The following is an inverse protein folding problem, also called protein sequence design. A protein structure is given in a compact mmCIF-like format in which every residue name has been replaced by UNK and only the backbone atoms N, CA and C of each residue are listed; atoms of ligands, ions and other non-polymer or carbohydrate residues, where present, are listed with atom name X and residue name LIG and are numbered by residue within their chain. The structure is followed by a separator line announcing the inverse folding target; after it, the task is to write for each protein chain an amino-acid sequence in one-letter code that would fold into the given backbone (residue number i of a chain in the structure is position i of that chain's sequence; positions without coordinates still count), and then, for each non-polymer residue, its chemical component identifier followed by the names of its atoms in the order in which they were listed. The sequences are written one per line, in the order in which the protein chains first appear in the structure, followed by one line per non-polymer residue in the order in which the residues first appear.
data_IF_281949524777
#
_entry.id   IF_281949524777
#
_cell.length_a   1.000
_cell.length_b   1.000
_cell.length_c   1.000
_cell.angle_alpha   90.00
_cell.angle_beta   90.00
_cell.angle_gamma   90.00
#
_symmetry.space_group_name_H-M   'P 1'
#
loop_
_entity.id
_entity.type
_entity.pdbx_description
1 polymer ?
#
# COMPACT_ATOMS: atom_id res chain seq x y z
N UNK A 1 -30.88 -31.05 -16.47
CA UNK A 1 -30.35 -30.15 -16.33
C UNK A 1 -29.59 -29.96 -14.44
N UNK A 2 -28.25 -30.19 -14.63
CA UNK A 2 -28.05 -29.84 -13.89
C UNK A 2 -27.80 -29.02 -12.63
N UNK A 3 -27.62 -28.82 -11.08
CA UNK A 3 -27.30 -27.78 -10.65
C UNK A 3 -25.92 -27.27 -10.82
N UNK A 4 -24.86 -27.77 -11.79
CA UNK A 4 -24.06 -26.50 -12.06
C UNK A 4 -23.88 -25.87 -12.88
N UNK A 5 -25.32 -25.69 -13.53
CA UNK A 5 -25.40 -24.84 -14.75
C UNK A 5 -26.21 -23.21 -14.14
N UNK A 6 -26.62 -23.45 -13.31
CA UNK A 6 -27.51 -22.67 -12.02
C UNK A 6 -26.40 -21.53 -11.90
N UNK A 7 -25.36 -22.59 -11.45
CA UNK A 7 -24.67 -21.56 -10.22
C UNK A 7 -22.99 -20.89 -11.23
N UNK A 8 -22.96 -20.88 -12.26
CA UNK A 8 -22.25 -20.25 -13.27
C UNK A 8 -22.79 -18.83 -13.56
N UNK A 9 -24.03 -18.70 -13.90
CA UNK A 9 -24.60 -17.68 -13.79
C UNK A 9 -24.62 -16.12 -13.11
N UNK A 10 -24.38 -16.83 -11.31
CA UNK A 10 -24.56 -16.46 -10.44
C UNK A 10 -23.48 -15.48 -10.25
N UNK A 11 -22.32 -15.70 -10.16
CA UNK A 11 -20.87 -14.95 -10.39
C UNK A 11 -20.22 -15.33 -11.71
N UNK A 12 -20.03 -13.58 -11.76
CA UNK A 12 -19.57 -13.02 -12.64
C UNK A 12 -18.56 -12.20 -12.49
N UNK A 13 -17.77 -12.39 -13.41
CA UNK A 13 -16.26 -11.65 -13.19
C UNK A 13 -15.68 -10.62 -14.12
N UNK A 14 -15.16 -9.52 -13.60
CA UNK A 14 -14.91 -8.66 -14.42
C UNK A 14 -15.41 -7.22 -13.72
N UNK A 15 -14.39 -6.17 -14.10
CA UNK A 15 -14.55 -4.83 -14.10
C UNK A 15 -16.17 -4.29 -14.29
N UNK A 16 -16.54 -4.42 -15.53
CA UNK A 16 -17.83 -3.83 -16.21
C UNK A 16 -18.78 -5.19 -15.45
N UNK A 17 -18.52 -6.01 -15.37
CA UNK A 17 -19.60 -6.84 -14.72
C UNK A 17 -20.00 -6.63 -13.33
N UNK A 18 -19.29 -6.09 -12.87
CA UNK A 18 -19.33 -5.73 -11.34
C UNK A 18 -19.06 -4.37 -10.82
N UNK A 19 -19.49 -3.21 -11.97
CA UNK A 19 -18.93 -1.99 -11.97
C UNK A 19 -19.25 -1.16 -10.59
N UNK A 20 -20.30 -1.50 -10.07
CA UNK A 20 -20.97 -0.84 -8.84
C UNK A 20 -20.44 -1.43 -7.84
N UNK A 21 -20.03 -2.73 -7.46
CA UNK A 21 -18.97 -3.18 -6.78
C UNK A 21 -17.83 -2.82 -6.49
N UNK A 22 -17.16 -2.53 -7.97
CA UNK A 22 -15.70 -2.29 -7.57
C UNK A 22 -15.90 -0.49 -7.79
N UNK A 23 -16.76 0.16 -7.89
CA UNK A 23 -16.86 1.54 -7.43
C UNK A 23 -16.91 2.24 -6.03
N UNK A 24 -17.67 1.46 -5.00
CA UNK A 24 -18.31 1.15 -3.43
C UNK A 24 -16.70 0.59 -2.96
N UNK A 25 -15.52 -0.58 -3.76
CA UNK A 25 -14.53 -0.25 -3.05
C UNK A 25 -13.86 0.25 -3.63
N UNK A 26 -13.76 1.34 -4.22
CA UNK A 26 -12.91 2.33 -4.91
C UNK A 26 -13.26 3.68 -3.71
N UNK A 27 -14.59 3.87 -3.78
CA UNK A 27 -14.92 4.89 -2.67
C UNK A 27 -14.60 4.59 -1.50
N UNK A 28 -14.15 2.95 -0.73
CA UNK A 28 -13.87 2.58 0.26
C UNK A 28 -12.31 2.89 0.53
N UNK A 29 -11.39 2.74 -0.67
CA UNK A 29 -9.91 2.86 -0.42
C UNK A 29 -10.29 4.69 -0.49
N UNK A 30 -10.82 5.03 -1.32
CA UNK A 30 -10.37 6.87 -1.22
C UNK A 30 -10.76 7.09 0.05
N UNK A 31 -11.51 6.79 0.54
CA UNK A 31 -12.47 7.13 2.44
C UNK A 31 -11.19 6.86 3.40
N UNK A 32 -10.52 6.10 3.05
CA UNK A 32 -9.58 5.16 4.00
C UNK A 32 -7.80 6.05 3.77
N UNK A 33 -7.83 6.33 2.05
CA UNK A 33 -6.92 7.23 1.86
C UNK A 33 -7.10 9.04 2.67
N UNK A 34 -8.31 9.29 2.73
CA UNK A 34 -8.27 10.27 3.71
C UNK A 34 -8.55 10.52 4.59
N UNK A 35 -8.57 9.40 5.48
CA UNK A 35 -7.77 8.69 6.90
C UNK A 35 -6.14 9.14 7.50
N UNK A 36 -6.00 8.54 6.08
CA UNK A 36 -4.12 8.71 6.56
C UNK A 36 -3.75 10.11 6.01
N UNK A 37 -4.42 10.89 5.00
CA UNK A 37 -4.09 12.28 4.54
C UNK A 37 -4.23 13.21 5.77
N UNK A 38 -5.13 12.83 6.55
CA UNK A 38 -5.45 13.94 7.41
C UNK A 38 -3.96 13.94 8.58
N UNK A 39 -3.72 12.74 8.62
CA UNK A 39 -2.64 12.77 9.68
C UNK A 39 -1.16 13.36 9.38
N UNK A 40 -1.18 13.45 7.64
CA UNK A 40 0.28 13.72 7.49
C UNK A 40 0.50 15.36 7.05
N UNK A 41 -0.61 16.27 7.21
CA UNK A 41 -0.61 17.49 7.17
C UNK A 41 0.03 18.17 8.15
N UNK A 42 -1.85 18.13 9.10
CA UNK A 42 -1.85 19.25 10.32
C UNK A 42 -0.87 18.32 11.22
N UNK A 43 -1.05 16.78 12.09
CA UNK A 43 -0.43 16.36 13.02
C UNK A 43 1.32 16.62 13.46
N UNK A 44 1.75 16.80 11.96
CA UNK A 44 3.00 17.09 12.26
C UNK A 44 3.07 19.06 13.08
N UNK A 45 2.51 19.56 12.42
CA UNK A 45 2.56 20.96 12.75
C UNK A 45 2.05 20.94 14.01
N UNK A 46 0.55 20.39 14.65
CA UNK A 46 0.35 20.38 15.92
C UNK A 46 1.29 20.12 17.01
N UNK A 47 2.20 18.82 16.74
CA UNK A 47 3.50 18.08 17.28
C UNK A 47 4.62 19.35 17.85
N UNK A 48 4.90 20.20 16.74
CA UNK A 48 5.28 21.57 17.17
C UNK A 48 5.13 22.31 17.90
N UNK A 49 3.52 22.95 17.50
CA UNK A 49 2.91 23.94 18.15
C UNK A 49 2.51 24.03 19.89
N UNK A 50 1.86 22.51 19.77
CA UNK A 50 1.56 22.63 20.68
C UNK A 50 2.00 21.06 21.70
N UNK A 51 3.06 21.00 21.52
CA UNK A 51 3.72 19.42 22.15
C UNK A 51 4.83 19.77 22.37
N UNK A 52 5.66 20.94 22.08
CA UNK A 52 7.05 21.22 22.13
C UNK A 52 7.89 20.00 21.40
N UNK A 53 7.35 19.45 20.32
CA UNK A 53 8.70 18.46 19.62
C UNK A 53 9.16 19.47 18.91
N UNK A 54 10.55 19.17 19.07
CA UNK A 54 11.50 20.26 18.31
C UNK A 54 11.38 20.15 17.17
N UNK A 55 11.56 21.29 15.82
CA UNK A 55 11.27 21.30 14.73
C UNK A 55 12.42 20.76 14.08
N UNK A 56 11.60 19.62 13.20
CA UNK A 56 12.65 18.59 12.06
C UNK A 56 13.06 17.55 12.94
N UNK A 57 12.85 16.82 14.01
CA UNK A 57 13.24 16.44 14.76
C UNK A 57 12.87 14.67 14.00
N UNK A 58 14.31 14.98 13.98
CA UNK A 58 14.55 13.30 12.79
C UNK A 58 14.09 12.17 13.41
N UNK A 59 14.53 12.26 14.71
CA UNK A 59 13.92 11.21 15.65
C UNK A 59 12.23 10.56 15.88
N UNK A 60 12.09 11.71 15.68
CA UNK A 60 10.34 11.51 16.16
C UNK A 60 9.62 11.00 15.05
N UNK A 61 10.09 11.44 13.73
CA UNK A 61 9.43 11.15 12.51
C UNK A 61 9.68 9.88 12.12
N UNK A 62 10.94 9.08 12.22
CA UNK A 62 11.13 8.09 12.35
C UNK A 62 10.35 7.19 12.99
N UNK A 63 10.57 7.38 14.25
CA UNK A 63 9.29 6.68 15.25
C UNK A 63 8.61 6.27 14.75
N UNK A 64 7.74 7.12 14.40
CA UNK A 64 6.26 7.63 13.47
C UNK A 64 6.26 6.25 12.50
N UNK A 65 7.18 6.55 11.64
CA UNK A 65 7.24 5.58 10.50
C UNK A 65 7.59 4.23 10.80
N UNK A 66 8.17 3.98 11.63
CA UNK A 66 8.73 2.95 12.38
C UNK A 66 7.00 2.17 13.11
N UNK A 67 6.75 2.85 14.12
CA UNK A 67 5.30 2.13 14.35
C UNK A 67 4.38 1.83 13.99
N UNK A 68 3.96 2.66 12.76
CA UNK A 68 2.85 2.26 11.80
C UNK A 68 2.96 1.84 10.74
N UNK A 69 4.81 1.56 10.28
CA UNK A 69 5.25 0.32 9.32
C UNK A 69 4.57 -1.21 10.20
N UNK A 70 5.39 -1.22 11.73
CA UNK A 70 5.05 -2.08 12.17
C UNK A 70 3.63 -2.78 12.54
N UNK A 71 2.73 -2.02 12.90
CA UNK A 71 1.18 -2.01 12.91
C UNK A 71 0.78 -2.26 11.93
N UNK A 72 0.76 -1.74 10.64
CA UNK A 72 0.25 -1.67 9.41
C UNK A 72 0.17 -3.21 8.87
N UNK A 73 1.47 -3.43 9.13
CA UNK A 73 2.12 -4.73 8.27
C UNK A 73 1.22 -5.68 8.93
N UNK A 74 1.55 -5.46 10.66
CA UNK A 74 1.11 -6.79 11.02
C UNK A 74 -0.68 -7.17 10.51
N UNK A 75 -1.12 -5.71 11.14
CA UNK A 75 -2.52 -5.75 10.94
C UNK A 75 -3.25 -6.22 9.32
N UNK A 76 -2.38 -6.13 8.48
CA UNK A 76 -2.48 -6.71 7.11
C UNK A 76 -2.31 -8.11 7.08
N UNK A 77 -1.37 -8.53 7.81
CA UNK A 77 -1.32 -10.27 7.74
C UNK A 77 -2.75 -10.61 8.61
N UNK A 78 -3.15 -10.00 9.56
CA UNK A 78 -4.19 -10.55 10.42
C UNK A 78 -5.61 -10.42 9.29
N UNK A 79 -5.96 -9.38 8.93
CA UNK A 79 -6.66 -9.33 7.87
C UNK A 79 -7.04 -10.39 7.04
N UNK A 80 -5.68 -10.60 6.31
CA UNK A 80 -5.83 -11.45 5.41
C UNK A 80 -6.67 -12.61 5.96
N UNK A 81 -5.82 -13.07 7.07
CA UNK A 81 -6.09 -14.44 7.41
C UNK A 81 -8.03 -14.68 8.27
N UNK A 82 -8.04 -13.39 8.86
CA UNK A 82 -9.18 -12.91 9.00
C UNK A 82 -10.48 -13.17 7.99
N UNK A 83 -10.07 -12.62 6.80
CA UNK A 83 -10.95 -12.64 6.05
C UNK A 83 -11.45 -13.73 5.04
N UNK A 84 -10.65 -14.65 5.39
CA UNK A 84 -10.92 -15.82 5.04
C UNK A 84 -11.91 -16.68 5.86
N UNK A 85 -12.27 -16.21 6.74
CA UNK A 85 -12.97 -16.84 8.44
C UNK A 85 -14.11 -16.55 8.30
N UNK A 86 -14.21 -15.23 8.20
CA UNK A 86 -15.37 -14.39 8.27
C UNK A 86 -16.21 -13.57 7.37
N UNK A 87 -15.55 -13.72 6.33
CA UNK A 87 -15.50 -12.66 5.02
C UNK A 87 -14.88 -11.31 5.19
N UNK A 88 -15.13 -10.69 3.92
CA UNK A 88 -13.65 -9.57 3.75
C UNK A 88 -14.86 -8.07 4.05
N UNK A 89 -15.98 -8.01 3.72
CA UNK A 89 -16.84 -7.08 4.46
C UNK A 89 -17.02 -7.28 6.00
N UNK A 90 -17.22 -8.11 6.80
CA UNK A 90 -16.63 -7.87 8.42
C UNK A 90 -15.30 -7.49 8.59
N UNK A 91 -14.60 -7.68 8.33
CA UNK A 91 -13.31 -7.29 8.70
C UNK A 91 -13.03 -5.40 8.18
N UNK A 92 -13.85 -5.11 6.80
CA UNK A 92 -13.54 -3.90 6.37
C UNK A 92 -14.49 -2.97 7.22
N UNK A 93 -15.44 -3.78 7.97
CA UNK A 93 -16.53 -3.16 9.19
C UNK A 93 -15.84 -2.67 10.48
N UNK A 94 -14.80 -3.63 10.73
CA UNK A 94 -14.00 -3.95 12.17
C UNK A 94 -12.70 -3.12 12.12
N UNK A 95 -12.24 -2.87 10.88
CA UNK A 95 -11.35 -1.97 10.71
C UNK A 95 -11.98 -0.24 10.81
N UNK A 96 -13.20 -0.04 10.23
CA UNK A 96 -13.68 1.37 9.88
C UNK A 96 -14.12 1.65 11.66
N UNK A 97 -14.84 0.69 12.54
CA UNK A 97 -14.60 0.77 13.84
C UNK A 97 -13.69 1.16 14.52
N UNK A 98 -12.67 0.53 14.20
CA UNK A 98 -11.26 0.92 15.37
C UNK A 98 -10.88 2.36 14.90
N UNK A 99 -11.28 3.06 13.59
CA UNK A 99 -11.10 4.30 13.74
C UNK A 99 -12.06 5.28 14.21
N UNK A 100 -13.09 4.84 14.93
CA UNK A 100 -13.93 6.04 15.35
C UNK A 100 -13.76 6.66 16.47
N UNK A 101 -12.69 6.15 17.68
CA UNK A 101 -11.62 7.10 18.78
C UNK A 101 -10.95 8.02 18.00
N UNK A 102 -10.28 7.49 16.92
CA UNK A 102 -9.09 8.61 16.54
C UNK A 102 -9.40 9.94 16.99
N UNK A 103 -10.77 10.61 16.23
CA UNK A 103 -10.55 12.03 16.04
C UNK A 103 -10.63 12.33 17.27
N UNK A 104 -11.64 12.13 18.19
CA UNK A 104 -11.86 12.16 19.33
C UNK A 104 -10.63 12.26 20.20
N UNK A 105 -9.45 11.02 19.97
CA UNK A 105 -8.20 11.14 20.47
C UNK A 105 -7.41 12.48 20.60
N UNK A 106 -7.51 12.94 19.43
CA UNK A 106 -6.68 13.78 18.51
C UNK A 106 -7.19 15.23 19.65
N UNK A 107 -8.60 15.72 19.13
CA UNK A 107 -9.21 16.33 20.01
C UNK A 107 -8.93 16.53 21.20
N UNK A 108 -9.16 15.83 22.19
CA UNK A 108 -8.48 15.66 23.68
C UNK A 108 -7.57 15.32 24.10
N UNK A 109 -6.56 15.20 23.38
CA UNK A 109 -5.00 14.81 23.22
C UNK A 109 -4.47 16.15 24.53
N UNK A 110 -3.61 15.00 25.78
CA UNK A 110 -2.94 16.26 26.81
C UNK A 110 -1.67 15.94 26.59
N UNK A 111 -1.24 15.21 25.30
CA UNK A 111 0.36 14.72 25.54
C UNK A 111 0.82 14.10 24.12
N UNK A 112 1.43 14.58 23.42
CA UNK A 112 2.19 13.72 22.29
C UNK A 112 1.77 12.52 22.26
N UNK A 113 2.02 11.91 23.52
CA UNK A 113 1.14 9.88 23.83
C UNK A 113 -0.01 9.97 23.53
N UNK A 114 -1.14 10.59 22.95
CA UNK A 114 -2.14 10.30 22.74
C UNK A 114 -2.16 10.35 21.04
N UNK A 115 -1.43 11.40 20.50
CA UNK A 115 -0.97 11.05 19.15
C UNK A 115 -0.53 10.30 18.66
N UNK A 116 0.08 9.17 18.95
CA UNK A 116 0.97 8.43 19.10
C UNK A 116 0.30 6.88 19.29
N UNK A 117 -1.02 7.18 20.12
CA UNK A 117 -2.03 6.44 20.51
C UNK A 117 -3.19 6.09 19.33
N UNK A 118 -3.58 7.52 18.93
CA UNK A 118 -4.17 7.34 17.51
C UNK A 118 -4.08 6.75 16.33
N UNK A 119 -2.17 6.91 16.30
CA UNK A 119 -1.70 6.81 14.91
C UNK A 119 -1.76 5.14 14.75
N UNK A 120 -1.27 4.32 15.64
CA UNK A 120 -1.65 2.97 16.42
C UNK A 120 -3.12 2.56 16.09
N UNK A 121 -3.91 3.12 16.07
CA UNK A 121 -5.40 3.08 15.63
C UNK A 121 -5.38 3.18 14.07
N UNK A 122 -4.97 4.54 13.62
CA UNK A 122 -4.84 4.61 11.96
C UNK A 122 -4.20 3.32 11.97
N UNK A 123 -3.01 3.01 12.34
CA UNK A 123 -2.35 1.92 11.43
C UNK A 123 -3.28 0.27 11.51
N UNK A 124 -4.09 0.17 12.40
CA UNK A 124 -4.84 -0.65 12.71
C UNK A 124 -6.01 -0.62 11.44
N UNK A 125 -6.59 0.66 11.30
CA UNK A 125 -7.73 0.81 9.74
C UNK A 125 -6.99 0.83 8.64
N UNK A 126 -5.62 1.28 8.55
CA UNK A 126 -5.04 1.31 7.29
C UNK A 126 -4.50 -0.01 6.82
N UNK A 127 -4.56 -1.05 7.92
CA UNK A 127 -3.94 -2.69 7.60
C UNK A 127 -5.38 -3.32 7.42
N UNK A 128 -6.58 -3.09 8.05
CA UNK A 128 -7.60 -3.70 7.85
C UNK A 128 -8.39 -3.65 6.46
N UNK A 129 -8.69 -1.97 6.54
CA UNK A 129 -9.49 -1.66 5.14
C UNK A 129 -8.69 -1.51 4.08
N UNK A 130 -7.62 -1.11 4.03
CA UNK A 130 -6.78 -1.18 2.46
C UNK A 130 -6.66 -2.03 2.07
N UNK A 131 -6.76 -3.63 3.22
CA UNK A 131 -6.07 -5.11 2.60
C UNK A 131 -7.45 -5.42 2.13
N UNK A 132 -8.48 -5.01 2.51
CA UNK A 132 -10.14 -6.01 2.20
C UNK A 132 -10.47 -5.07 1.19
N UNK A 133 -10.41 -3.84 0.70
CA UNK A 133 -10.57 -3.65 -0.54
C UNK A 133 -9.71 -3.65 -1.55
N UNK A 134 -8.63 -4.04 -1.41
CA UNK A 134 -7.98 -4.82 -2.54
C UNK A 134 -8.13 -6.20 -3.08
N UNK A 135 -8.34 -7.08 -1.49
CA UNK A 135 -8.89 -8.41 -1.70
C UNK A 135 -10.26 -8.65 -2.53
N UNK A 136 -10.92 -8.18 -1.72
CA UNK A 136 -12.49 -7.69 -2.17
C UNK A 136 -12.54 -7.39 -4.26
N UNK A 137 -11.57 -6.50 -4.39
CA UNK A 137 -11.90 -5.87 -6.33
C UNK A 137 -10.84 -7.52 -6.45
N UNK A 138 -10.03 -8.06 -6.12
CA UNK A 138 -9.47 -9.06 -6.70
C UNK A 138 -10.44 -10.71 -6.76
N UNK A 139 -10.89 -10.88 -5.65
CA UNK A 139 -12.01 -11.77 -5.82
C UNK A 139 -13.30 -11.68 -7.16
N UNK A 140 -13.88 -10.31 -7.38
CA UNK A 140 -14.93 -10.11 -8.45
C UNK A 140 -14.23 -9.65 -9.69
N UNK A 141 -12.77 -9.74 -10.00
CA UNK A 141 -12.20 -9.03 -11.23
C UNK A 141 -11.63 -10.43 -12.08
N UNK A 142 -11.47 -10.25 -13.30
CA UNK A 142 -10.83 -11.30 -14.03
C UNK A 142 -9.36 -11.28 -13.77
N UNK A 143 -8.51 -12.44 -13.75
CA UNK A 143 -7.53 -12.14 -13.93
C UNK A 143 -6.70 -11.21 -14.87
N UNK A 144 -7.07 -10.85 -16.11
CA UNK A 144 -6.46 -10.61 -16.64
C UNK A 144 -6.66 -8.85 -16.78
N UNK A 145 -7.79 -8.30 -15.79
CA UNK A 145 -7.66 -7.17 -15.51
C UNK A 145 -7.20 -6.46 -13.87
N UNK A 146 -6.03 -8.03 -13.56
CA UNK A 146 -5.76 -7.26 -12.35
C UNK A 146 -4.66 -6.21 -12.34
N UNK A 147 -4.19 -5.78 -13.10
CA UNK A 147 -3.13 -4.70 -12.63
C UNK A 147 -3.98 -3.59 -12.89
N UNK A 148 -4.90 -3.57 -13.80
CA UNK A 148 -5.93 -2.40 -13.99
C UNK A 148 -6.51 -1.65 -12.08
N UNK A 149 -6.70 -3.26 -12.01
CA UNK A 149 -7.82 -2.98 -10.99
C UNK A 149 -6.74 -2.78 -9.58
N UNK A 150 -5.40 -2.93 -9.46
CA UNK A 150 -4.61 -2.29 -8.40
C UNK A 150 -4.17 -1.16 -8.74
N UNK A 151 -4.00 -0.74 -9.89
CA UNK A 151 -4.12 0.53 -10.15
C UNK A 151 -5.00 1.14 -9.74
N UNK A 152 -6.11 1.50 -10.66
CA UNK A 152 -7.57 2.09 -10.04
C UNK A 152 -7.59 2.21 -7.99
N UNK A 153 -7.06 0.57 -7.95
CA UNK A 153 -7.10 1.21 -6.27
C UNK A 153 -6.23 1.71 -5.76
N UNK A 154 -5.06 1.87 -5.83
CA UNK A 154 -4.27 3.15 -5.10
C UNK A 154 -4.18 4.23 -5.82
N UNK A 155 -4.56 4.37 -7.00
CA UNK A 155 -5.21 5.87 -7.71
C UNK A 155 -5.90 6.50 -6.87
N UNK A 156 -6.84 5.53 -6.39
CA UNK A 156 -7.99 6.05 -5.65
C UNK A 156 -7.51 6.54 -4.10
N UNK A 157 -7.07 5.65 -3.56
CA UNK A 157 -6.71 6.07 -2.13
C UNK A 157 -5.23 6.67 -2.49
N UNK A 158 -4.22 7.52 -2.82
CA UNK A 158 -3.54 8.52 -3.08
C UNK A 158 -3.90 9.71 -3.27
N UNK A 159 -5.31 9.67 -4.20
CA UNK A 159 -5.73 10.78 -4.68
C UNK A 159 -7.05 11.21 -3.23
N UNK A 160 -7.23 10.14 -2.38
CA UNK A 160 -7.70 10.24 -1.24
C UNK A 160 -7.03 11.28 -0.04
N UNK A 161 -5.58 10.44 -0.22
CA UNK A 161 -4.51 11.31 0.69
C UNK A 161 -3.89 12.40 0.44
N UNK A 162 -3.88 12.80 -0.65
CA UNK A 162 -3.80 14.28 -1.14
C UNK A 162 -4.39 15.00 -1.11
N UNK A 163 -5.76 15.05 -1.31
CA UNK A 163 -7.54 15.95 -1.08
C UNK A 163 -7.52 16.41 0.53
N UNK A 164 -7.22 15.08 1.27
CA UNK A 164 -6.93 15.05 3.02
C UNK A 164 -6.20 16.06 2.99
N UNK A 165 -5.35 16.18 2.93
CA UNK A 165 -4.08 17.34 3.08
C UNK A 165 -4.27 18.55 2.97
N UNK A 166 -5.19 18.41 1.78
CA UNK A 166 -5.72 20.25 1.05
C UNK A 166 -6.41 20.40 2.35
N UNK A 167 -7.64 19.43 2.24
CA UNK A 167 -9.29 19.79 2.83
C UNK A 167 -8.84 19.83 4.57
N UNK A 168 -7.69 19.27 5.36
CA UNK A 168 -7.77 19.52 6.68
C UNK A 168 -7.03 20.92 6.59
N UNK A 169 -5.69 21.05 5.76
CA UNK A 169 -5.23 22.64 6.13
C UNK A 169 -5.82 23.43 5.99
N UNK A 170 -6.99 23.58 4.97
CA UNK A 170 -8.14 24.65 5.22
C UNK A 170 -9.03 24.92 6.28
N UNK A 171 -9.29 23.46 6.89
CA UNK A 171 -10.10 23.50 8.22
C UNK A 171 -9.70 23.55 9.41
N UNK A 172 -8.24 23.45 9.44
CA UNK A 172 -6.95 23.92 10.26
C UNK A 172 -7.06 25.20 10.57
N UNK A 173 -7.43 26.19 9.66
CA UNK A 173 -7.01 27.71 9.17
C UNK A 173 -8.11 28.11 9.56
N UNK A 174 -9.38 27.55 9.39
CA UNK A 174 -10.83 27.94 9.43
C UNK A 174 -11.28 28.14 11.00
N UNK A 175 -11.16 26.63 11.88
CA UNK A 175 -11.72 26.44 12.70
C UNK A 175 -10.06 25.83 13.85
N UNK A 176 -9.03 25.98 13.86
CA UNK A 176 -8.15 25.41 14.78
C UNK A 176 -7.80 23.67 14.08
N UNK A 177 -6.25 23.35 14.76
CA UNK A 177 -6.15 22.35 13.60
C UNK A 177 -6.87 20.66 14.67
N UNK A 178 -7.05 21.17 15.33
CA UNK A 178 -8.17 19.98 16.60
C UNK A 178 -9.43 19.33 16.12
N UNK A 179 -10.31 21.01 16.25
CA UNK A 179 -11.64 20.71 15.88
C UNK A 179 -12.05 20.32 14.33
N UNK A 180 -10.92 20.78 13.22
CA UNK A 180 -10.88 20.99 11.98
C UNK A 180 -10.27 19.19 11.81
N UNK A 181 -9.60 18.78 12.40
CA UNK A 181 -9.35 16.87 12.43
C UNK A 181 -10.38 16.02 13.19
N UNK A 182 -11.36 16.72 13.73
CA UNK A 182 -12.45 16.28 14.50
C UNK A 182 -13.54 15.86 13.79
N UNK A 183 -14.08 17.47 12.93
CA UNK A 183 -15.25 17.31 11.88
C UNK A 183 -14.40 16.35 10.68
N UNK A 184 -13.86 16.29 9.96
CA UNK A 184 -12.82 16.02 8.70
C UNK A 184 -12.87 14.17 9.07
N UNK A 185 -12.62 13.97 9.85
CA UNK A 185 -12.22 12.43 10.31
C UNK A 185 -13.63 11.60 10.94
N UNK A 186 -14.68 12.21 11.59
CA UNK A 186 -15.97 12.09 12.03
C UNK A 186 -16.65 11.64 10.71
N UNK A 187 -16.58 12.55 10.05
CA UNK A 187 -17.56 12.73 8.37
C UNK A 187 -16.83 11.82 7.32
N UNK A 188 -15.55 11.61 7.50
CA UNK A 188 -15.31 9.97 6.95
C UNK A 188 -15.26 9.05 7.42
N UNK A 189 -14.92 8.86 8.62
CA UNK A 189 -15.31 7.87 9.10
C UNK A 189 -16.99 7.22 9.12
N UNK A 190 -17.64 7.94 9.66
CA UNK A 190 -18.80 7.44 9.12
C UNK A 190 -19.67 7.35 8.03
N UNK A 191 -19.20 8.63 7.06
CA UNK A 191 -19.22 7.72 5.82
C UNK A 191 -19.03 6.69 5.22
N UNK A 192 -17.50 6.36 5.72
CA UNK A 192 -17.12 5.20 5.21
C UNK A 192 -17.85 3.58 5.72
N UNK A 193 -18.25 3.70 7.36
CA UNK A 193 -19.26 3.03 7.96
C UNK A 193 -20.47 2.65 7.20
N UNK A 194 -21.11 3.96 6.53
CA UNK A 194 -22.43 3.80 6.07
C UNK A 194 -22.24 2.73 4.67
N UNK A 195 -21.41 3.23 4.09
CA UNK A 195 -21.17 2.33 2.63
C UNK A 195 -20.63 1.43 2.75
N UNK A 196 -19.75 0.80 3.80
CA UNK A 196 -19.29 -0.37 4.11
C UNK A 196 -20.31 -1.15 4.73
N UNK A 197 -21.45 -0.75 5.40
CA UNK A 197 -22.71 -1.52 5.88
C UNK A 197 -23.62 -2.14 4.78
N UNK A 198 -24.01 -0.88 3.96
CA UNK A 198 -24.95 -0.88 3.38
C UNK A 198 -24.77 -1.40 1.64
N UNK A 199 -23.67 -0.49 1.73
CA UNK A 199 -23.12 -0.50 -0.32
C UNK A 199 -22.68 -1.71 -0.60
N UNK A 200 -21.49 -1.94 0.46
CA UNK A 200 -20.37 -3.00 0.14
C UNK A 200 -20.94 -4.43 0.59
N UNK A 201 -20.66 -5.42 -0.52
CA UNK A 201 -21.03 -6.81 -0.67
C UNK A 201 -20.32 -7.64 -0.23
N UNK A 202 -20.64 -8.90 0.27
CA UNK A 202 -19.39 -10.22 0.67
C UNK A 202 -18.65 -10.51 -0.78
N UNK A 203 -17.49 -10.59 -0.91
CA UNK A 203 -16.35 -11.23 -2.27
C UNK A 203 -16.25 -12.45 -1.50
N UNK A 204 -16.14 -13.19 -0.80
CA UNK A 204 -15.84 -14.68 -0.40
C UNK A 204 -16.42 -15.69 -1.01
N UNK A 205 -17.72 -15.48 -1.36
CA UNK A 205 -18.67 -16.23 -1.86
C UNK A 205 -17.64 -16.44 -3.65
N UNK A 206 -17.19 -15.02 -4.26
CA UNK A 206 -16.80 -15.31 -5.70
C UNK A 206 -15.49 -15.87 -5.85
N UNK A 207 -14.54 -16.04 -4.67
CA UNK A 207 -13.38 -16.59 -4.58
C UNK A 207 -13.89 -18.04 -4.65
N UNK A 208 -15.17 -18.48 -3.79
CA UNK A 208 -15.14 -20.11 -3.79
C UNK A 208 -15.48 -20.67 -4.93
N UNK A 209 -16.58 -19.86 -5.78
CA UNK A 209 -17.06 -20.12 -6.89
C UNK A 209 -16.20 -19.95 -8.11
N UNK A 210 -14.72 -19.30 -7.97
CA UNK A 210 -13.54 -19.56 -8.95
C UNK A 210 -12.85 -20.80 -8.71
N UNK A 211 -12.65 -21.56 -7.38
CA UNK A 211 -12.33 -22.68 -7.18
C UNK A 211 -12.86 -23.56 -7.97
N UNK A 212 -14.10 -23.92 -7.50
CA UNK A 212 -15.15 -24.30 -8.21
C UNK A 212 -14.98 -24.66 -9.93
N UNK A 213 -15.48 -23.47 -10.34
CA UNK A 213 -14.79 -23.49 -11.90
C UNK A 213 -13.65 -24.16 -12.28
N UNK A 214 -12.11 -23.82 -11.50
CA UNK A 214 -10.89 -24.24 -11.63
C UNK A 214 -11.02 -25.50 -11.56
N UNK A 215 -11.50 -26.55 -11.11
CA UNK A 215 -12.14 -27.89 -11.00
C UNK A 215 -12.77 -28.63 -11.78
N UNK A 216 -13.50 -28.08 -12.51
CA UNK A 216 -14.02 -28.42 -13.74
C UNK A 216 -13.70 -28.07 -15.08
N UNK A 217 -13.03 -27.10 -15.40
CA UNK A 217 -12.21 -26.59 -16.54
C UNK A 217 -10.44 -26.49 -15.81
N UNK A 218 -9.34 -26.88 -15.76
CA UNK A 218 -8.21 -26.76 -15.85
C UNK A 218 -7.76 -26.10 -16.73
N UNK A 219 -8.41 -24.52 -15.95
CA UNK A 219 -7.44 -23.42 -16.82
C UNK A 219 -6.35 -23.18 -15.88
N UNK A 220 -5.34 -23.18 -16.51
CA UNK A 220 -3.57 -22.28 -16.07
C UNK A 220 -3.55 -21.22 -15.17
N UNK A 221 -4.05 -22.15 -13.79
CA UNK A 221 -3.87 -21.62 -12.64
C UNK A 221 -1.83 -22.11 -12.60
N UNK A 222 -1.70 -20.94 -12.20
CA UNK A 222 -0.04 -21.57 -12.08
C UNK A 222 0.30 -22.40 -10.69
N UNK A 223 -0.58 -23.05 -10.26
CA UNK A 223 -0.47 -23.56 -9.11
C UNK A 223 0.01 -25.32 -9.58
N UNK A 224 0.68 -25.36 -10.76
CA UNK A 224 1.41 -27.24 -11.11
C UNK A 224 2.56 -26.34 -10.66
N UNK A 225 2.85 -24.83 -10.31
CA UNK A 225 4.56 -24.96 -9.73
C UNK A 225 4.84 -25.06 -8.11
N UNK A 226 3.56 -25.49 -7.33
CA UNK A 226 3.81 -25.44 -5.95
C UNK A 226 3.71 -27.02 -5.37
N UNK A 227 4.58 -26.87 -4.73
CA UNK A 227 4.63 -28.39 -3.60
C UNK A 227 3.71 -29.40 -4.14
N UNK A 228 4.10 -30.75 -4.57
CA UNK A 228 2.86 -31.19 -5.03
C UNK A 228 2.02 -31.67 -3.74
N UNK A 229 2.56 -31.85 -2.32
CA UNK A 229 1.99 -31.87 -0.94
C UNK A 229 1.58 -30.43 -0.61
N UNK A 230 1.52 -29.67 -1.20
CA UNK A 230 1.21 -28.72 -0.22
C UNK A 230 -0.42 -28.57 0.00
N UNK A 231 -1.14 -28.32 0.99
CA UNK A 231 -2.65 -29.19 1.16
C UNK A 231 -3.75 -27.41 0.77
N UNK A 232 -4.66 -27.82 0.16
CA UNK A 232 -5.97 -27.30 -0.22
C UNK A 232 -6.14 -26.23 0.79
N UNK A 233 -6.15 -26.48 2.38
CA UNK A 233 -6.57 -25.70 3.39
C UNK A 233 -4.92 -25.30 4.35
N UNK A 234 -3.79 -24.50 3.61
CA UNK A 234 -3.02 -24.53 4.54
C UNK A 234 -2.69 -23.50 5.65
N UNK A 235 -2.40 -24.14 6.68
CA UNK A 235 -1.84 -23.50 8.28
C UNK A 235 -1.37 -22.19 7.83
N UNK A 236 -1.48 -21.05 8.95
CA UNK A 236 -1.18 -19.79 8.89
C UNK A 236 0.35 -19.92 8.88
N UNK A 237 0.89 -20.88 9.67
CA UNK A 237 2.41 -20.72 9.42
C UNK A 237 3.04 -21.14 7.83
N UNK A 238 2.08 -22.59 7.39
CA UNK A 238 2.85 -22.83 6.37
C UNK A 238 2.93 -21.53 5.30
N UNK A 239 1.57 -21.07 5.17
CA UNK A 239 1.68 -19.74 4.27
C UNK A 239 2.87 -18.77 4.35
N UNK A 240 2.83 -18.55 5.66
CA UNK A 240 3.82 -17.87 5.99
C UNK A 240 5.11 -18.01 5.30
N UNK A 241 5.47 -19.39 5.49
CA UNK A 241 6.85 -20.16 5.48
C UNK A 241 7.00 -20.10 3.96
N UNK A 242 5.39 -20.88 3.18
CA UNK A 242 5.63 -20.73 1.67
C UNK A 242 6.06 -19.15 1.07
N UNK A 243 5.39 -18.31 1.56
CA UNK A 243 5.57 -17.13 0.75
C UNK A 243 6.69 -16.29 0.78
N UNK A 244 7.21 -16.28 1.77
CA UNK A 244 8.58 -15.51 2.75
C UNK A 244 9.36 -16.20 2.06
N UNK A 245 9.73 -17.89 2.03
CA UNK A 245 11.45 -18.55 1.63
C UNK A 245 10.64 -19.99 0.88
N UNK A 246 9.70 -20.53 0.98
CA UNK A 246 9.71 -21.77 0.17
C UNK A 246 9.15 -21.93 -1.14
N UNK A 247 8.76 -20.68 -1.71
CA UNK A 247 8.30 -20.83 -2.98
C UNK A 247 9.31 -19.58 -3.29
N UNK A 248 10.21 -19.78 -4.32
CA UNK A 248 10.92 -18.56 -4.84
C UNK A 248 10.57 -17.16 -5.71
N UNK A 249 9.28 -17.48 -6.19
CA UNK A 249 8.57 -16.48 -7.00
C UNK A 249 7.61 -15.75 -5.83
N UNK A 250 7.39 -16.14 -4.76
CA UNK A 250 6.64 -15.49 -3.91
C UNK A 250 7.31 -14.39 -3.02
N UNK A 251 8.25 -15.00 -2.31
CA UNK A 251 9.61 -14.62 -1.89
C UNK A 251 10.37 -13.42 -2.80
N UNK A 252 10.07 -13.08 -4.06
CA UNK A 252 11.16 -12.41 -4.34
C UNK A 252 9.78 -11.08 -4.61
N UNK A 253 8.44 -11.51 -4.78
CA UNK A 253 7.55 -10.85 -4.42
C UNK A 253 7.20 -10.13 -3.49
N UNK A 254 7.52 -10.50 -1.97
CA UNK A 254 7.65 -10.20 -0.91
C UNK A 254 8.51 -9.31 -0.38
N UNK A 255 10.11 -9.66 -0.78
CA UNK A 255 11.25 -8.70 -0.61
C UNK A 255 10.95 -7.39 -1.34
N UNK A 256 10.86 -7.60 -2.58
CA UNK A 256 10.50 -6.04 -3.56
C UNK A 256 9.19 -5.62 -2.75
N UNK A 257 8.35 -5.80 -2.56
CA UNK A 257 7.08 -5.18 -1.94
C UNK A 257 7.62 -4.33 -0.77
N UNK A 258 8.82 -5.23 0.36
CA UNK A 258 9.51 -4.80 1.42
C UNK A 258 10.32 -3.95 1.05
N UNK A 259 10.93 -3.79 0.31
CA UNK A 259 12.34 -2.94 -0.37
C UNK A 259 11.71 -1.91 -1.19
N UNK A 260 10.88 -1.93 -1.82
CA UNK A 260 9.69 -0.25 -2.32
C UNK A 260 9.63 0.10 -1.35
N UNK A 261 9.40 0.17 0.02
CA UNK A 261 8.98 0.55 0.87
C UNK A 261 10.15 1.47 1.60
N UNK A 262 10.92 0.98 1.42
CA UNK A 262 12.74 1.80 1.35
C UNK A 262 12.81 3.22 0.87
N UNK A 263 11.90 3.39 -0.23
CA UNK A 263 11.71 4.63 -0.78
C UNK A 263 10.70 5.57 -0.37
N UNK A 264 10.05 4.98 -0.20
CA UNK A 264 8.29 5.71 0.48
C UNK A 264 8.96 6.32 1.54
N UNK A 265 9.39 5.38 2.22
CA UNK A 265 10.24 5.86 3.96
C UNK A 265 10.95 7.25 3.51
N UNK A 266 12.20 6.90 2.50
CA UNK A 266 13.32 7.64 2.41
C UNK A 266 12.35 8.97 2.06
N UNK A 267 11.48 9.25 1.29
CA UNK A 267 10.89 10.39 0.92
C UNK A 267 10.04 11.41 1.91
N UNK A 268 9.97 10.33 2.65
CA UNK A 268 9.15 11.16 3.80
C UNK A 268 10.32 11.92 4.96
N UNK A 269 11.20 11.02 5.22
CA UNK A 269 11.91 11.72 5.91
C UNK A 269 13.53 12.10 5.49
N UNK A 270 14.20 11.28 4.75
CA UNK A 270 15.23 11.79 3.73
C UNK A 270 15.26 12.77 3.02
N UNK A 271 14.26 13.05 2.69
CA UNK A 271 13.69 13.97 1.11
C UNK A 271 14.04 15.33 1.88
N UNK A 272 13.25 15.73 3.00
CA UNK A 272 12.99 16.80 3.42
C UNK A 272 14.13 17.53 4.35
N UNK A 273 14.89 16.39 4.78
CA UNK A 273 16.28 16.72 5.80
C UNK A 273 16.92 17.14 4.62
N UNK A 274 17.76 16.24 3.88
CA UNK A 274 18.73 16.25 2.45
C UNK A 274 18.18 18.35 1.91
N UNK A 275 17.41 18.15 1.07
CA UNK A 275 16.70 19.63 0.52
C UNK A 275 17.23 20.73 1.46
N UNK A 276 16.63 20.92 2.80
CA UNK A 276 16.65 21.60 3.86
C UNK A 276 18.14 21.53 4.29
N UNK A 277 19.16 20.95 4.19
CA UNK A 277 20.65 21.13 4.11
C UNK A 277 20.90 21.66 3.01
N UNK A 278 20.63 21.42 1.95
CA UNK A 278 20.57 22.32 1.00
C UNK A 278 20.28 23.45 0.42
N UNK A 279 19.86 24.33 1.54
CA UNK A 279 19.28 25.61 1.84
C UNK A 279 17.62 25.67 0.92
N UNK A 280 17.01 24.58 0.69
CA UNK A 280 16.05 24.79 0.03
C UNK A 280 15.01 25.43 1.22
N UNK A 281 13.94 26.28 0.93
CA UNK A 281 12.99 26.00 1.77
C UNK A 281 11.63 25.50 1.74
N UNK A 282 10.76 25.50 2.84
CA UNK A 282 9.75 24.54 3.15
C UNK A 282 8.38 24.16 1.82
N UNK A 283 8.43 25.68 0.93
CA UNK A 283 7.89 25.33 -0.17
C UNK A 283 8.31 24.75 -1.38
N UNK A 284 9.20 24.95 -1.26
CA UNK A 284 10.46 24.13 -2.47
C UNK A 284 10.33 23.02 -2.00
N UNK A 285 10.77 22.30 -0.62
CA UNK A 285 11.04 21.30 -0.60
C UNK A 285 9.58 19.83 -0.83
N UNK A 286 8.82 20.92 -0.02
CA UNK A 286 7.10 20.59 -0.01
C UNK A 286 6.60 19.73 -2.05
N UNK A 287 7.21 21.12 -2.83
CA UNK A 287 7.36 20.92 -4.53
C UNK A 287 7.93 19.57 -4.64
N UNK A 288 9.00 19.48 -4.45
CA UNK A 288 9.72 18.32 -4.91
C UNK A 288 9.01 16.92 -4.42
N UNK A 289 8.63 16.73 -3.29
CA UNK A 289 7.66 15.47 -2.28
C UNK A 289 6.41 15.30 -3.11
N UNK A 290 5.97 16.74 -3.50
CA UNK A 290 4.95 16.97 -4.08
C UNK A 290 4.88 16.04 -5.79
N UNK A 291 6.01 16.76 -6.72
CA UNK A 291 6.12 15.93 -7.66
C UNK A 291 6.43 14.42 -8.04
N UNK A 292 7.09 14.03 -6.86
CA UNK A 292 7.33 12.18 -6.55
C UNK A 292 5.73 11.66 -6.26
N UNK A 293 4.84 12.10 -4.97
CA UNK A 293 3.15 11.93 -4.80
C UNK A 293 2.58 12.02 -6.09
N UNK A 294 2.92 13.46 -6.88
CA UNK A 294 1.57 13.20 -7.88
C UNK A 294 1.75 11.89 -9.15
N UNK A 295 3.18 11.77 -9.48
CA UNK A 295 3.90 11.34 -10.68
C UNK A 295 3.60 9.52 -10.70
N UNK A 296 3.90 9.51 -8.94
CA UNK A 296 3.25 7.93 -8.59
C UNK A 296 1.98 7.93 -8.91
N UNK A 297 0.99 8.55 -7.96
CA UNK A 297 -0.11 8.30 -8.03
C UNK A 297 -1.06 8.56 -9.43
N UNK A 298 -0.35 9.34 -9.77
CA UNK A 298 -1.39 9.65 -11.40
C UNK A 298 -0.98 8.40 -12.45
N UNK A 299 0.22 8.05 -12.42
CA UNK A 299 0.87 7.07 -13.52
C UNK A 299 0.93 5.63 -13.18
N UNK A 300 -0.28 5.41 -12.04
CA UNK A 300 -0.39 3.62 -11.57
C UNK A 300 -1.45 3.25 -12.51
N UNK A 301 -2.71 3.91 -12.92
CA UNK A 301 -3.84 3.91 -13.86
C UNK A 301 -3.59 3.43 -15.36
N UNK A 302 -2.04 4.15 -15.70
CA UNK A 302 -1.42 3.79 -16.87
C UNK A 302 -0.54 1.90 -16.62
N UNK A 303 0.30 2.67 -15.70
CA UNK A 303 0.86 1.28 -15.14
C UNK A 303 0.63 -0.05 -15.48
N UNK A 304 -0.36 0.04 -14.05
CA UNK A 304 -1.01 -0.96 -14.09
C UNK A 304 -1.98 -1.94 -15.00
N UNK A 305 -2.77 -0.86 -16.22
CA UNK A 305 -2.93 -1.35 -17.62
C UNK A 305 -2.04 -1.81 -18.53
N UNK A 306 -0.60 -1.63 -18.50
CA UNK A 306 0.40 -2.23 -19.28
C UNK A 306 0.75 -3.22 -18.67
N UNK A 307 0.77 -3.60 -17.51
CA UNK A 307 0.85 -4.78 -17.23
C UNK A 307 -0.27 -5.82 -17.39
N UNK A 308 -1.48 -5.55 -17.68
CA UNK A 308 -2.33 -6.23 -18.35
C UNK A 308 -2.19 -6.81 -19.89
N UNK A 309 -0.99 -5.89 -20.63
CA UNK A 309 -1.13 -6.44 -21.76
C UNK A 309 0.76 -6.70 -22.58
N UNK A 310 1.59 -6.54 -20.97
CA UNK A 310 3.44 -6.67 -21.60
C UNK A 310 3.38 -7.63 -20.34
N UNK A 311 2.61 -8.29 -19.48
CA UNK A 311 3.01 -8.79 -18.10
C UNK A 311 3.11 -8.16 -16.96
N UNK A 312 3.57 -9.03 -16.12
CA UNK A 312 3.90 -8.32 -14.39
C UNK A 312 5.40 -8.20 -14.25
N UNK A 313 6.09 -8.98 -14.75
CA UNK A 313 7.75 -9.69 -14.71
C UNK A 313 8.78 -7.72 -14.98
N UNK A 314 8.14 -7.83 -16.14
CA UNK A 314 9.21 -6.39 -16.82
C UNK A 314 8.68 -5.13 -15.90
N UNK A 315 7.34 -4.68 -15.84
CA UNK A 315 7.39 -3.39 -15.28
C UNK A 315 7.66 -3.54 -13.77
N UNK A 316 7.57 -4.42 -12.86
CA UNK A 316 8.51 -4.25 -12.12
C UNK A 316 9.27 -4.44 -12.10
N UNK A 317 10.45 -5.15 -12.41
CA UNK A 317 11.85 -5.40 -12.46
C UNK A 317 12.38 -3.46 -13.03
N UNK A 318 11.60 -2.89 -13.94
CA UNK A 318 11.78 -1.85 -14.91
C UNK A 318 11.58 -0.67 -13.60
N UNK A 319 10.76 -0.74 -13.18
CA UNK A 319 10.30 0.14 -11.80
C UNK A 319 10.98 0.13 -10.58
N UNK A 320 11.60 -1.32 -9.95
CA UNK A 320 12.55 -0.83 -9.44
C UNK A 320 13.88 -0.19 -9.57
N UNK A 321 14.13 -1.08 -11.05
CA UNK A 321 15.65 0.13 -11.29
C UNK A 321 15.33 1.45 -11.84
N UNK A 322 14.07 1.93 -12.22
CA UNK A 322 13.92 3.63 -12.60
C UNK A 322 13.95 4.34 -11.18
N UNK A 323 13.47 3.38 -10.00
CA UNK A 323 13.21 4.28 -8.33
C UNK A 323 15.13 4.36 -8.11
N UNK A 324 15.96 3.01 -7.80
CA UNK A 324 17.18 3.17 -7.70
C UNK A 324 18.10 4.00 -8.62
N UNK A 325 17.27 4.48 -9.94
CA UNK A 325 17.66 5.49 -10.59
C UNK A 325 17.41 6.93 -9.96
N UNK A 326 16.47 7.10 -9.80
CA UNK A 326 15.90 8.23 -9.53
C UNK A 326 16.32 8.50 -8.21
N UNK A 327 16.72 7.63 -7.15
CA UNK A 327 17.03 8.07 -5.89
C UNK A 327 18.56 8.61 -5.85
N UNK A 328 19.35 8.01 -6.82
CA UNK A 328 20.69 7.89 -7.07
C UNK A 328 20.69 9.25 -8.02
N UNK A 329 19.91 9.73 -8.29
CA UNK A 329 20.17 10.84 -9.21
C UNK A 329 20.01 12.09 -8.34
N UNK A 330 18.89 11.90 -7.22
CA UNK A 330 18.84 13.32 -6.13
C UNK A 330 20.30 13.88 -5.89
N UNK A 331 21.66 13.07 -5.88
CA UNK A 331 23.03 13.07 -5.36
C UNK A 331 23.93 13.75 -6.30
N UNK A 332 23.49 13.51 -7.74
CA UNK A 332 24.75 13.71 -8.45
C UNK A 332 24.75 15.28 -9.22
N UNK A 333 23.50 16.06 -9.10
CA UNK A 333 23.81 17.73 -9.12
C UNK A 333 22.49 18.30 -8.44
N UNK A 334 22.51 19.69 -7.93
CA UNK A 334 22.05 20.15 -6.97
C UNK A 334 21.27 20.89 -8.10
N UNK A 335 20.13 21.21 -7.33
CA UNK A 335 18.76 22.49 -8.37
C UNK A 335 17.56 21.75 -7.86
N UNK A 336 16.69 22.85 -7.99
CA UNK A 336 15.37 22.48 -8.04
C UNK A 336 14.94 21.83 -8.78
N UNK A 337 14.94 22.42 -10.43
CA UNK A 337 14.58 21.40 -11.74
C UNK A 337 15.32 19.78 -11.62
N UNK A 338 16.23 19.71 -11.14
CA UNK A 338 17.15 18.49 -11.02
C UNK A 338 16.64 17.29 -10.10
N UNK A 339 16.42 18.19 -8.79
CA UNK A 339 15.79 17.44 -8.02
C UNK A 339 14.08 17.02 -7.66
N UNK A 340 13.12 17.99 -8.65
CA UNK A 340 11.96 17.49 -8.92
C UNK A 340 11.95 16.59 -10.24
N UNK A 341 12.50 16.58 -11.03
CA UNK A 341 12.88 15.87 -11.93
C UNK A 341 13.30 14.06 -11.47
N UNK A 342 14.51 14.23 -10.68
CA UNK A 342 15.09 13.08 -10.13
C UNK A 342 13.67 12.58 -9.02
N UNK A 343 13.04 13.06 -8.43
CA UNK A 343 11.68 12.72 -7.49
C UNK A 343 10.71 12.14 -8.77
N UNK A 344 10.55 12.83 -9.60
CA UNK A 344 9.48 12.59 -10.63
C UNK A 344 9.57 10.83 -11.27
N UNK A 345 10.82 10.75 -11.81
CA UNK A 345 12.02 9.20 -11.88
C UNK A 345 11.33 8.65 -10.92
N UNK A 346 12.06 8.93 -9.76
CA UNK A 346 11.24 7.58 -8.52
C UNK A 346 9.87 7.40 -8.22
N UNK A 347 8.92 8.85 -8.67
CA UNK A 347 7.88 8.47 -8.67
C UNK A 347 7.25 7.37 -9.72
N UNK A 348 7.76 7.65 -10.99
CA UNK A 348 7.12 6.61 -12.47
C UNK A 348 7.54 5.07 -11.63
N UNK A 349 8.77 4.77 -11.47
CA UNK A 349 9.59 3.49 -10.83
C UNK A 349 8.27 3.15 -10.24
N UNK A 350 7.58 3.90 -9.12
CA UNK A 350 7.04 3.17 -8.03
C UNK A 350 5.53 2.80 -8.51
N UNK A 351 5.25 3.92 -9.45
CA UNK A 351 3.79 3.56 -10.09
C UNK A 351 3.92 2.14 -11.01
N UNK A 352 5.27 1.90 -11.86
CA UNK A 352 5.29 0.44 -12.45
C UNK A 352 5.62 -0.64 -11.52
N UNK A 353 6.14 -0.49 -10.58
CA UNK A 353 6.23 -1.43 -9.80
C UNK A 353 5.06 -2.03 -8.91
N UNK A 354 4.57 -0.64 -7.94
CA UNK A 354 3.59 -0.98 -6.97
C UNK A 354 2.07 -1.75 -7.09
N UNK A 355 1.38 -1.25 -8.37
CA UNK A 355 0.38 -1.76 -8.91
C UNK A 355 0.22 -3.82 -9.06
N UNK A 356 1.51 -3.71 -10.00
CA UNK A 356 1.93 -4.82 -10.47
C UNK A 356 2.77 -6.01 -9.32
N UNK A 357 2.90 -5.76 -8.68
CA UNK A 357 3.50 -6.85 -7.16
C UNK A 357 2.25 -7.33 -6.82
N UNK A 358 1.35 -6.60 -6.55
CA UNK A 358 -0.05 -6.94 -5.92
C UNK A 358 -1.11 -7.88 -6.90
N UNK A 359 -0.76 -7.32 -7.81
CA UNK A 359 -1.23 -8.01 -9.50
C UNK A 359 -0.47 -9.66 -9.22
N UNK A 360 1.02 -9.82 -8.98
CA UNK A 360 1.58 -10.79 -9.18
C UNK A 360 1.13 -12.01 -8.40
N UNK A 361 1.15 -11.23 -6.77
CA UNK A 361 1.09 -12.01 -5.76
C UNK A 361 -0.38 -12.58 -6.05
N UNK A 362 -1.44 -11.73 -6.50
CA UNK A 362 -2.86 -12.17 -6.75
C UNK A 362 -3.13 -13.45 -7.51
N UNK A 363 -2.44 -13.08 -9.09
CA UNK A 363 -2.13 -14.42 -9.81
C UNK A 363 -1.98 -15.45 -9.28
N UNK A 364 -0.65 -15.69 -8.45
CA UNK A 364 -0.07 -16.81 -8.10
C UNK A 364 -0.70 -17.59 -7.37
N UNK A 365 -1.54 -16.60 -6.05
CA UNK A 365 -2.28 -17.32 -5.09
C UNK A 365 -3.53 -18.32 -5.33
N UNK A 366 -3.64 -19.04 -4.51
CA UNK A 366 -4.71 -20.09 -4.76
C UNK A 366 -6.23 -19.29 -4.77
N UNK A 367 -7.59 -19.42 -4.96
CA UNK A 367 -8.23 -18.77 -4.78
C UNK A 367 -8.76 -18.86 -3.10
N UNK A 368 -8.90 -19.63 -3.00
CA UNK A 368 -9.16 -20.33 -1.22
C UNK A 368 -7.99 -19.83 -0.19
N UNK A 369 -6.88 -19.01 -0.44
CA UNK A 369 -6.67 -18.32 0.29
C UNK A 369 -5.40 -17.01 -0.07
N UNK A 370 -6.22 -16.23 -1.48
CA UNK A 370 -5.48 -15.65 -1.83
C UNK A 370 -5.64 -13.78 -0.66
N UNK A 371 -6.49 -14.05 0.48
CA UNK A 371 -6.61 -13.04 1.27
C UNK A 371 -5.41 -13.61 2.07
N UNK A 372 -5.15 -14.05 2.39
CA UNK A 372 -3.68 -14.63 3.27
C UNK A 372 -2.50 -14.49 2.45
N UNK A 373 -2.49 -14.57 1.38
CA UNK A 373 -1.40 -14.62 0.27
C UNK A 373 -1.26 -12.72 0.05
N UNK A 374 -2.16 -12.16 -0.33
CA UNK A 374 -1.95 -10.89 -0.27
C UNK A 374 -1.66 -10.15 1.34
N UNK A 375 -2.05 -10.55 2.41
CA UNK A 375 -1.99 -10.11 3.96
C UNK A 375 -0.31 -10.66 3.72
N UNK A 376 -0.09 -11.80 3.66
CA UNK A 376 1.81 -11.77 3.77
C UNK A 376 2.63 -11.12 3.09
N UNK A 377 1.75 -10.54 1.71
CA UNK A 377 2.91 -10.05 0.81
C UNK A 377 2.92 -8.32 1.37
N UNK A 378 1.64 -8.15 1.47
CA UNK A 378 1.96 -6.50 2.34
C UNK A 378 2.37 -6.39 4.07
N UNK A 379 2.08 -7.35 4.70
CA UNK A 379 2.96 -7.32 5.51
C UNK A 379 4.43 -7.35 5.62
N UNK A 380 5.14 -7.63 4.82
CA UNK A 380 6.39 -7.74 4.48
C UNK A 380 6.46 -6.20 3.80
N UNK A 381 6.12 -5.89 2.71
CA UNK A 381 5.50 -4.76 2.57
C UNK A 381 5.82 -3.24 2.96
N UNK A 382 4.79 -3.38 4.19
CA UNK A 382 4.47 -2.74 5.10
C UNK A 382 5.64 -2.13 6.26
N UNK A 383 5.68 -3.61 6.55
CA UNK A 383 7.37 -3.69 7.49
C UNK A 383 8.44 -2.90 7.22
N UNK A 384 8.71 -3.21 5.67
CA UNK A 384 9.52 -2.15 4.91
C UNK A 384 9.58 -0.81 5.15
N UNK A 385 8.50 0.02 5.34
CA UNK A 385 8.98 1.26 6.04
C UNK A 385 9.44 1.43 7.59
N UNK A 386 9.35 0.65 8.83
CA UNK A 386 10.50 0.47 9.72
C UNK A 386 11.78 0.28 9.43
N UNK A 387 11.85 -1.16 8.84
CA UNK A 387 13.20 -1.59 8.35
C UNK A 387 14.03 -0.83 7.11
N UNK A 388 13.40 0.18 6.38
CA UNK A 388 13.61 0.91 5.45
C UNK A 388 14.26 2.07 6.73
N UNK A 389 13.58 2.74 7.08
CA UNK A 389 14.08 3.72 8.42
C UNK A 389 14.86 3.43 9.18
N UNK A 390 15.06 2.16 9.59
CA UNK A 390 15.59 1.76 10.68
C UNK A 390 17.37 1.60 9.77
N UNK A 391 17.04 1.08 8.20
CA UNK A 391 18.55 0.48 7.60
C UNK A 391 19.21 2.01 7.19
N UNK A 392 18.49 2.98 6.47
CA UNK A 392 18.76 3.81 6.30
C UNK A 392 19.28 5.13 7.30
N UNK A 393 18.70 4.92 8.05
CA UNK A 393 19.21 5.57 9.11
C UNK A 393 20.31 5.03 10.38
N UNK A 394 20.62 4.41 10.48
CA UNK A 394 22.11 3.84 11.08
C UNK A 394 22.85 4.20 10.17
N UNK A 395 22.86 3.46 8.78
CA UNK A 395 24.03 4.00 7.61
C UNK A 395 24.46 5.16 8.13
N UNK A 396 23.21 6.19 7.78
CA UNK A 396 23.43 8.03 7.75
C UNK A 396 24.47 7.37 9.44
N UNK A 397 24.15 7.30 9.85
CA UNK A 397 24.56 7.46 11.55
C UNK A 397 25.74 7.22 11.58
N UNK A 398 26.12 5.87 11.05
CA UNK A 398 27.97 5.39 11.30
C UNK A 398 28.46 6.29 10.32
N UNK A 399 28.05 6.97 9.27
CA UNK A 399 28.76 7.64 8.25
C UNK A 399 29.06 8.75 8.29
N UNK A 400 28.12 9.59 9.43
CA UNK A 400 28.07 11.09 9.66
C UNK A 400 27.06 11.38 8.41
N UNK A 401 26.58 10.74 7.15
CA UNK A 401 26.06 11.53 5.69
C UNK A 401 24.71 11.12 5.65
N UNK A 402 23.94 12.26 5.27
CA UNK A 402 22.58 11.51 4.81
C UNK A 402 22.61 10.83 3.66
N UNK A 403 23.75 11.13 2.97
CA UNK A 403 23.60 10.67 1.45
C UNK A 403 24.06 9.47 1.30
N UNK A 404 24.49 8.70 2.63
CA UNK A 404 24.81 7.49 2.18
C UNK A 404 23.56 6.27 2.64
N UNK A 405 22.67 7.41 3.41
CA UNK A 405 21.01 6.64 3.49
C UNK A 405 20.57 6.45 2.09
N UNK A 406 20.63 7.46 1.47
CA UNK A 406 20.31 7.58 -0.49
C UNK A 406 20.30 6.36 -0.99
N UNK A 407 22.43 6.46 -1.16
CA UNK A 407 22.82 5.03 -2.29
C UNK A 407 22.27 3.82 -1.42
N UNK A 408 22.16 3.85 0.35
CA UNK A 408 21.69 2.58 0.75
C UNK A 408 20.45 1.91 0.27
N UNK A 409 19.37 3.05 -0.33
CA UNK A 409 18.14 2.43 -0.79
C UNK A 409 18.28 2.53 -2.48
N UNK A 410 18.79 3.29 -3.14
CA UNK A 410 19.56 2.98 -4.38
C UNK A 410 20.08 1.44 -4.52
N UNK A 411 20.82 1.13 -4.31
CA UNK A 411 21.69 0.34 -4.19
C UNK A 411 20.49 -1.05 -3.58
N UNK A 412 20.05 -1.38 -2.50
CA UNK A 412 19.15 -2.21 -2.65
C UNK A 412 17.62 -2.26 -3.44
N UNK A 413 17.15 -1.18 -4.10
CA UNK A 413 16.43 -1.19 -5.21
C UNK A 413 16.99 -2.08 -6.33
N UNK A 414 18.36 -1.88 -7.15
CA UNK A 414 18.62 -2.38 -8.18
C UNK A 414 19.04 -3.84 -7.37
N UNK A 415 19.52 -4.22 -6.43
CA UNK A 415 19.54 -5.71 -6.02
C UNK A 415 18.61 -6.69 -6.17
N UNK A 416 17.55 -6.18 -5.58
CA UNK A 416 15.86 -6.71 -5.19
C UNK A 416 15.68 -6.72 -6.46
N UNK A 417 15.70 -5.29 -7.50
CA UNK A 417 14.94 -6.10 -9.11
C UNK A 417 15.93 -7.30 -9.74
N UNK A 418 17.51 -7.05 -9.59
CA UNK A 418 18.46 -8.03 -10.18
C UNK A 418 17.61 -9.80 -8.92
N UNK A 419 17.38 -10.01 -7.85
CA UNK A 419 16.23 -10.89 -7.29
C UNK A 419 15.29 -11.33 -8.21
N UNK A 420 14.45 -10.03 -7.95
CA UNK A 420 13.05 -10.48 -9.05
C UNK A 420 13.02 -11.01 -10.74
N UNK A 421 14.18 -10.70 -11.00
CA UNK A 421 14.78 -10.84 -12.83
C UNK A 421 14.57 -12.48 -12.46
N UNK A 422 16.02 -13.10 -10.80
CA UNK A 422 16.30 -13.84 -10.60
C UNK A 422 15.49 -14.96 -10.61
N UNK A 423 14.43 -14.75 -9.45
CA UNK A 423 14.20 -15.70 -9.05
C UNK A 423 12.23 -15.92 -9.20
N UNK A 424 11.46 -14.21 -9.81
CA UNK A 424 10.68 -13.81 -10.42
C UNK A 424 10.05 -14.61 -11.88
N UNK A 425 9.09 -15.34 -12.04
CA UNK A 425 8.63 -15.64 -13.36
C UNK A 425 7.06 -14.83 -13.77
N UNK A 426 7.15 -14.75 -14.89
CA UNK A 426 5.62 -13.86 -15.06
C UNK A 426 4.39 -14.61 -14.66
N UNK A 427 3.40 -13.88 -14.36
CA UNK A 427 2.37 -14.82 -13.34
C UNK A 427 1.08 -14.09 -14.52
N UNK A 428 1.27 -13.77 -15.51
CA UNK A 428 0.21 -13.00 -16.18
C UNK A 428 -0.47 -14.25 -17.23
N UNK A 429 -1.45 -14.46 -16.81
CA UNK A 429 -2.35 -15.78 -17.27
C UNK A 429 -2.18 -16.02 -18.56
N UNK A 430 -1.95 -14.85 -19.63
CA UNK A 430 -2.18 -15.23 -20.91
C UNK A 430 -0.76 -14.57 -21.98
N UNK A 431 0.19 -14.78 -21.21
CA UNK A 431 1.47 -14.86 -21.28
C UNK A 431 2.68 -15.58 -20.81
N UNK A 432 2.56 -16.67 -20.64
CA UNK A 432 2.97 -18.36 -20.31
C UNK A 432 3.81 -18.49 -21.49
#
# INVERSE_FOLDING_TARGET
MSQSNLSESKYRYGIRENLAQVGYQLLQVFLVGLTIGMFRTVVPALAEDEFGVAKGSFMMLTAFVVAFGFVKGTLNFVAGRWSERVGRRKVLIWGWMAAIPIPFMILYASSWGWIVAATILLGVNQGLCWSMTQTSKMDITRANERGLTMGLNEFSGYVGVALAGILTGYMALAWGPRLGLLIFGSVVITLALILAIFAVRETQEWAKAEVHQSLTKPQHLQLSKLPQDFPTHPTTAQMFLLMSWGDKRMAAFCQAGMIEKFVDALVWVFYPVFLYQHGLRLDAIGWIVGVYGFVWGGTQLLTGKLSDHIGRMKPIVWGMWICGLGVGMMLIQEGMLWWSLSAGITGFGMALLYPNLGAAVADISHPNWRGSAIGIYRFWRDLGYGIGALGFGLVAHFTGAVTAGFWFVAIAMFLSGALVMLWGEETHPNLD
#
